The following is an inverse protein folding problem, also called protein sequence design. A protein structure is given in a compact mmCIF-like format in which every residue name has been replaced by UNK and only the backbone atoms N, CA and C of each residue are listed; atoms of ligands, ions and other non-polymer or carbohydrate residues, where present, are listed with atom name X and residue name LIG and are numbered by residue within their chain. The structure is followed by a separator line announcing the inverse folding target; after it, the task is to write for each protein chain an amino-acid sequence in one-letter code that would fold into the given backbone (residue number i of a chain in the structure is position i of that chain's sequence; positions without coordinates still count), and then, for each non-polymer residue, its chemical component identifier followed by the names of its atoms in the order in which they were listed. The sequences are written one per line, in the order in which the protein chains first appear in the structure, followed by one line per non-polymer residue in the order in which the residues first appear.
data_IF_007293854625
#
_entry.id   IF_007293854625
#
_cell.length_a   1.000
_cell.length_b   1.000
_cell.length_c   1.000
_cell.angle_alpha   90.00
_cell.angle_beta   90.00
_cell.angle_gamma   90.00
#
_symmetry.space_group_name_H-M   'P 1'
#
loop_
_entity.id
_entity.type
_entity.pdbx_description
1 polymer ?
#
# COMPACT_ATOMS: atom_id res chain seq x y z
N UNK A 1 -34.70 28.60 12.77
CA UNK A 1 -33.19 28.17 12.11
C UNK A 1 -31.97 28.92 12.88
N UNK A 2 -31.09 28.58 12.85
CA UNK A 2 -30.03 29.20 13.39
C UNK A 2 -29.62 30.67 12.75
N UNK A 3 -29.10 31.24 13.85
CA UNK A 3 -28.56 32.60 13.10
C UNK A 3 -27.47 32.55 12.09
N UNK A 4 -27.63 33.77 11.05
CA UNK A 4 -26.53 33.38 9.87
C UNK A 4 -25.29 33.53 10.63
N UNK A 5 -24.99 34.19 11.85
CA UNK A 5 -23.29 34.33 12.13
C UNK A 5 -22.75 32.44 12.37
N UNK A 6 -24.09 31.67 12.65
CA UNK A 6 -23.83 30.29 13.64
C UNK A 6 -23.18 29.59 11.98
N UNK A 7 -23.57 30.01 10.47
CA UNK A 7 -23.23 29.19 9.27
C UNK A 7 -22.44 29.74 8.91
N UNK A 8 -21.54 30.85 9.35
CA UNK A 8 -19.96 31.37 8.98
C UNK A 8 -18.74 30.52 9.02
N UNK A 9 -18.81 30.07 10.10
CA UNK A 9 -18.35 28.72 9.84
C UNK A 9 -18.20 27.99 8.77
N UNK A 10 -19.52 27.18 8.66
CA UNK A 10 -19.78 26.55 7.66
C UNK A 10 -19.41 27.00 5.78
N UNK A 11 -19.77 28.33 5.72
CA UNK A 11 -19.60 29.08 4.76
C UNK A 11 -18.08 28.94 4.48
N UNK A 12 -17.33 29.14 5.06
CA UNK A 12 -15.74 29.14 4.62
C UNK A 12 -15.65 27.83 4.77
N UNK A 13 -15.88 27.03 5.59
CA UNK A 13 -15.64 25.24 4.74
C UNK A 13 -16.39 24.72 3.95
N UNK A 14 -17.14 25.51 3.26
CA UNK A 14 -17.97 25.08 1.95
C UNK A 14 -16.98 25.62 0.92
N UNK A 15 -16.60 27.03 0.94
CA UNK A 15 -15.95 27.05 -0.41
C UNK A 15 -14.56 26.73 0.01
N UNK A 16 -13.77 26.15 1.23
CA UNK A 16 -12.64 25.54 0.95
C UNK A 16 -12.16 23.74 0.99
N UNK A 17 -13.83 23.33 0.58
CA UNK A 17 -14.27 21.94 -0.11
C UNK A 17 -14.14 21.14 1.64
N UNK A 18 -13.93 21.64 2.66
CA UNK A 18 -13.89 20.90 4.09
C UNK A 18 -15.17 20.45 4.79
N UNK A 19 -16.36 21.06 3.98
CA UNK A 19 -17.47 20.83 4.71
C UNK A 19 -18.03 19.37 5.04
N UNK A 20 -18.43 19.56 6.52
CA UNK A 20 -18.75 17.47 6.67
C UNK A 20 -20.18 17.67 6.01
N UNK A 21 -20.80 16.41 5.60
CA UNK A 21 -21.62 15.86 4.89
C UNK A 21 -22.95 16.46 5.45
N UNK A 22 -23.13 16.52 6.96
CA UNK A 22 -23.93 16.27 7.83
C UNK A 22 -24.74 18.06 8.19
N UNK A 23 -23.38 18.99 7.74
CA UNK A 23 -23.41 20.60 7.49
C UNK A 23 -24.31 20.87 6.60
N UNK A 24 -23.82 19.97 5.50
CA UNK A 24 -23.97 20.43 4.07
C UNK A 24 -24.98 20.96 3.58
N UNK A 25 -25.90 20.17 3.68
CA UNK A 25 -27.84 20.04 3.74
C UNK A 25 -27.99 21.19 4.52
N UNK A 26 -28.02 21.32 5.76
CA UNK A 26 -28.23 22.55 6.38
C UNK A 26 -27.62 23.82 5.84
N UNK A 27 -26.61 24.22 5.67
CA UNK A 27 -25.93 24.99 5.16
C UNK A 27 -26.68 25.52 3.66
N UNK A 28 -26.85 24.69 2.59
CA UNK A 28 -27.91 24.60 1.57
C UNK A 28 -28.96 25.44 2.01
N UNK A 29 -29.73 24.42 2.67
CA UNK A 29 -30.99 25.27 2.93
C UNK A 29 -31.42 26.40 3.70
N UNK A 30 -30.19 26.80 4.28
CA UNK A 30 -30.06 28.43 4.74
C UNK A 30 -29.93 29.09 3.69
N UNK A 31 -29.00 29.11 3.35
CA UNK A 31 -28.63 30.00 1.66
C UNK A 31 -29.64 29.98 1.08
N UNK A 32 -30.76 28.86 0.28
CA UNK A 32 -31.46 28.64 -0.47
C UNK A 32 -32.40 30.29 -0.08
N UNK A 33 -32.65 30.55 1.31
CA UNK A 33 -33.72 31.59 1.53
C UNK A 33 -33.07 33.32 2.12
N UNK A 34 -31.42 32.93 2.81
CA UNK A 34 -30.84 33.90 2.95
C UNK A 34 -29.93 34.58 1.87
N UNK A 35 -30.26 35.44 1.30
CA UNK A 35 -29.50 36.76 -0.07
C UNK A 35 -28.18 36.98 0.88
N UNK A 36 -28.03 37.24 1.88
CA UNK A 36 -26.90 37.94 3.13
C UNK A 36 -26.07 36.97 2.52
N UNK A 37 -26.09 35.70 3.06
CA UNK A 37 -24.99 34.33 3.52
C UNK A 37 -25.30 33.46 1.89
N UNK A 38 -25.73 33.86 1.04
CA UNK A 38 -25.41 33.34 -0.49
C UNK A 38 -24.52 34.40 -1.08
N UNK A 39 -24.58 35.73 -0.81
CA UNK A 39 -23.67 36.74 -1.35
C UNK A 39 -22.00 36.23 -1.05
N UNK A 40 -22.31 36.14 0.25
CA UNK A 40 -20.98 36.22 1.62
C UNK A 40 -19.93 35.07 0.81
N UNK A 41 -20.91 33.83 0.66
CA UNK A 41 -20.74 32.59 0.16
C UNK A 41 -20.14 32.71 -1.52
N UNK A 42 -20.60 33.30 -2.22
CA UNK A 42 -20.17 34.10 -3.64
C UNK A 42 -18.68 35.01 -3.45
N UNK A 43 -18.61 35.81 -2.71
CA UNK A 43 -18.01 36.87 -2.68
C UNK A 43 -16.55 36.03 -2.16
N UNK A 44 -16.92 35.03 -1.39
CA UNK A 44 -15.75 34.10 -0.85
C UNK A 44 -14.96 33.34 -1.48
N UNK A 45 -16.04 32.63 -2.38
CA UNK A 45 -15.35 32.00 -3.66
C UNK A 45 -14.94 32.39 -4.47
N UNK A 46 -15.02 33.54 -5.07
CA UNK A 46 -14.96 34.20 -5.84
C UNK A 46 -13.16 34.53 -5.45
N UNK A 47 -13.06 34.97 -4.57
CA UNK A 47 -11.83 35.42 -3.78
C UNK A 47 -10.79 34.00 -3.96
N UNK A 48 -11.20 33.38 -3.16
CA UNK A 48 -10.19 31.73 -3.44
C UNK A 48 -9.83 31.67 -4.95
N UNK A 49 -10.61 31.39 -5.83
CA UNK A 49 -10.63 31.39 -7.09
C UNK A 49 -9.57 32.58 -7.60
N UNK A 50 -9.59 33.63 -7.27
CA UNK A 50 -8.70 34.87 -8.02
C UNK A 50 -6.99 34.12 -6.90
N UNK A 51 -7.27 33.62 -5.75
CA UNK A 51 -5.52 33.24 -5.01
C UNK A 51 -5.33 31.90 -5.56
N UNK A 52 -5.81 31.07 -6.33
CA UNK A 52 -5.67 29.96 -7.11
C UNK A 52 -5.19 30.03 -8.47
N UNK A 53 -5.34 31.51 -8.92
CA UNK A 53 -4.89 31.67 -10.32
C UNK A 53 -3.82 32.71 -10.37
N UNK A 54 -3.93 33.26 -9.14
CA UNK A 54 -2.06 34.23 -8.71
C UNK A 54 -0.79 33.70 -7.96
N UNK A 55 -1.59 32.34 -7.48
CA UNK A 55 -0.42 31.77 -6.54
C UNK A 55 0.16 30.59 -7.34
N UNK A 56 1.25 30.43 -7.81
CA UNK A 56 2.10 29.54 -8.89
C UNK A 56 1.37 28.13 -8.16
N UNK A 57 0.90 27.63 -9.02
CA UNK A 57 0.69 25.57 -8.12
C UNK A 57 1.96 25.20 -8.36
N UNK A 58 2.56 24.78 -7.47
CA UNK A 58 4.20 23.94 -7.35
C UNK A 58 3.75 22.74 -8.89
N UNK A 59 4.92 23.09 -9.31
CA UNK A 59 4.59 22.35 -10.64
C UNK A 59 5.05 20.97 -10.41
N UNK A 60 4.61 19.84 -10.16
CA UNK A 60 4.69 18.55 -10.55
C UNK A 60 5.84 18.15 -11.53
N UNK A 61 7.26 17.55 -11.23
CA UNK A 61 7.68 17.25 -12.05
C UNK A 61 7.22 15.76 -12.99
N UNK A 62 7.64 16.02 -13.68
CA UNK A 62 6.67 14.43 -14.85
C UNK A 62 7.60 12.75 -14.18
N UNK A 63 8.67 13.08 -13.89
CA UNK A 63 8.61 12.24 -13.03
C UNK A 63 8.00 11.56 -11.18
N UNK A 64 7.92 12.92 -10.76
CA UNK A 64 7.02 12.81 -9.36
C UNK A 64 5.71 12.29 -9.85
N UNK A 65 5.08 12.85 -11.16
CA UNK A 65 3.59 12.79 -11.75
C UNK A 65 3.22 10.97 -12.30
N UNK A 66 4.59 10.35 -12.54
CA UNK A 66 4.75 9.12 -13.12
C UNK A 66 4.60 7.78 -11.49
N UNK A 67 5.43 8.59 -10.53
CA UNK A 67 5.49 7.95 -8.86
C UNK A 67 3.97 7.88 -8.83
N UNK A 68 3.11 8.80 -8.72
CA UNK A 68 2.01 9.18 -7.79
C UNK A 68 0.92 8.24 -8.11
N UNK A 69 1.25 8.27 -9.70
CA UNK A 69 0.36 7.56 -10.94
C UNK A 69 -0.05 6.08 -10.85
N UNK A 70 1.53 5.63 -10.69
CA UNK A 70 1.82 4.31 -10.23
C UNK A 70 0.98 3.80 -9.04
N UNK A 71 1.45 5.14 -8.03
CA UNK A 71 0.97 4.53 -6.21
C UNK A 71 -0.41 4.16 -6.59
N UNK A 72 -1.02 5.38 -7.52
CA UNK A 72 -2.86 5.02 -7.22
C UNK A 72 -3.03 4.23 -8.31
N UNK A 73 -2.85 3.43 -9.29
CA UNK A 73 -2.95 2.07 -9.75
C UNK A 73 -2.76 0.85 -9.17
N UNK A 74 -1.76 1.16 -8.47
CA UNK A 74 -1.30 -0.21 -7.56
C UNK A 74 -2.41 -0.15 -6.46
N UNK A 75 -2.69 0.68 -5.77
CA UNK A 75 -4.16 0.78 -5.13
C UNK A 75 -5.17 0.49 -5.07
N UNK A 76 -5.51 0.73 -6.41
CA UNK A 76 -6.86 0.84 -7.59
C UNK A 76 -6.34 -1.05 -7.51
N UNK A 77 -5.39 -1.67 -8.33
CA UNK A 77 -5.74 -2.65 -8.52
C UNK A 77 -5.14 -4.07 -7.35
N UNK A 78 -5.02 -3.76 -6.02
CA UNK A 78 -4.92 -4.03 -4.85
C UNK A 78 -6.42 -4.22 -4.41
N UNK A 79 -6.56 -2.98 -4.39
CA UNK A 79 -8.32 -3.10 -3.85
C UNK A 79 -8.99 -3.74 -4.20
N UNK A 80 -9.14 -3.81 -6.10
CA UNK A 80 -9.86 -4.99 -6.75
C UNK A 80 -9.26 -6.06 -6.93
N UNK A 81 -8.69 -6.61 -6.14
CA UNK A 81 -7.93 -8.07 -6.00
C UNK A 81 -9.09 -8.54 -5.23
N UNK A 82 -10.10 -9.18 -5.27
CA UNK A 82 -10.03 -10.40 -4.07
C UNK A 82 -9.75 -11.30 -3.35
N UNK A 83 -10.22 -11.20 -2.82
CA UNK A 83 -9.02 -12.72 -1.46
C UNK A 83 -9.91 -14.01 -2.04
N UNK A 84 -10.57 -14.16 -3.20
CA UNK A 84 -11.33 -14.89 -3.65
C UNK A 84 -10.36 -16.42 -4.03
N UNK A 85 -8.56 -16.31 -4.08
CA UNK A 85 -7.24 -17.08 -3.92
C UNK A 85 -7.01 -17.09 -2.72
N UNK A 86 -6.91 -16.29 -1.86
CA UNK A 86 -6.93 -16.55 -0.31
C UNK A 86 -7.80 -17.30 0.31
N UNK A 87 -9.18 -17.53 -0.32
CA UNK A 87 -10.31 -18.52 0.79
C UNK A 87 -9.95 -19.98 0.13
N UNK A 88 -10.09 -19.78 -1.51
CA UNK A 88 -9.75 -21.22 -2.20
C UNK A 88 -8.66 -22.06 -1.63
N UNK A 89 -7.86 -21.56 -1.46
CA UNK A 89 -6.01 -21.86 -0.95
C UNK A 89 -6.01 -22.58 0.23
N UNK A 90 -6.63 -21.43 0.59
CA UNK A 90 -6.66 -21.69 2.56
C UNK A 90 -7.61 -23.12 3.25
N UNK A 91 -8.68 -23.50 2.15
CA UNK A 91 -9.78 -24.65 2.42
C UNK A 91 -8.85 -25.79 2.28
N UNK A 92 -8.19 -25.67 0.44
CA UNK A 92 -7.45 -26.75 0.33
C UNK A 92 -6.48 -27.32 0.95
N UNK A 93 -5.69 -26.55 1.53
CA UNK A 93 -4.19 -26.73 1.66
C UNK A 93 -4.50 -27.73 3.46
N UNK A 94 -5.77 -27.62 4.18
CA UNK A 94 -5.94 -28.16 5.07
C UNK A 94 -6.62 -29.85 5.13
N UNK A 95 -6.86 -30.01 3.73
CA UNK A 95 -7.48 -31.39 2.90
C UNK A 95 -6.43 -32.13 2.43
N UNK A 96 -4.88 -31.39 1.62
CA UNK A 96 -4.12 -31.92 1.13
C UNK A 96 -3.26 -32.64 1.84
N UNK A 97 -2.83 -31.19 3.07
CA UNK A 97 -1.83 -32.19 4.12
C UNK A 97 -2.00 -33.69 4.57
N UNK A 98 -2.96 -34.11 4.74
CA UNK A 98 -3.54 -35.56 5.16
C UNK A 98 -3.12 -36.42 4.18
N UNK A 99 -3.29 -35.74 2.98
CA UNK A 99 -3.93 -37.03 1.80
C UNK A 99 -1.88 -37.42 1.10
N UNK A 100 -1.15 -35.98 1.11
CA UNK A 100 -0.18 -36.21 0.84
C UNK A 100 0.77 -36.85 1.41
N UNK A 101 1.02 -36.67 2.98
CA UNK A 101 1.64 -37.56 3.99
C UNK A 101 1.09 -38.94 3.57
N UNK A 102 -0.06 -39.72 3.47
CA UNK A 102 -0.79 -40.83 3.59
C UNK A 102 0.07 -41.53 1.93
N UNK A 103 -0.37 -40.41 0.89
CA UNK A 103 0.54 -41.19 -0.36
C UNK A 103 2.08 -41.04 -0.05
N UNK A 104 2.73 -40.63 0.52
CA UNK A 104 4.05 -40.74 0.49
C UNK A 104 4.79 -42.00 1.93
N UNK A 105 4.22 -42.46 2.44
CA UNK A 105 4.24 -43.64 3.14
C UNK A 105 3.51 -44.80 2.77
N UNK A 106 2.48 -44.83 1.45
CA UNK A 106 2.56 -45.78 0.76
C UNK A 106 3.66 -45.78 -0.12
N UNK A 107 4.14 -44.87 -0.69
CA UNK A 107 5.62 -45.35 -1.72
C UNK A 107 7.09 -45.50 -0.92
N UNK A 108 7.21 -45.11 -0.06
CA UNK A 108 8.05 -45.76 0.74
C UNK A 108 8.07 -46.92 1.31
N UNK A 109 6.65 -47.80 1.94
CA UNK A 109 5.91 -48.92 2.07
C UNK A 109 6.60 -49.47 0.51
N UNK A 110 5.78 -49.11 -0.14
CA UNK A 110 6.06 -49.50 -1.75
C UNK A 110 7.33 -49.79 -2.16
N UNK A 111 8.40 -48.91 -1.84
CA UNK A 111 9.69 -49.17 -2.13
C UNK A 111 10.38 -50.20 -1.31
N UNK A 112 10.16 -49.63 0.16
CA UNK A 112 10.82 -50.87 1.10
C UNK A 112 10.40 -51.93 1.34
N UNK A 113 9.15 -52.06 0.71
CA UNK A 113 9.19 -54.00 0.32
C UNK A 113 9.58 -54.69 -0.58
N UNK A 114 9.59 -53.84 -1.76
CA UNK A 114 10.39 -54.06 -2.82
C UNK A 114 11.96 -54.23 -2.72
N UNK A 115 12.32 -53.97 -1.98
CA UNK A 115 14.17 -54.02 -1.67
C UNK A 115 14.07 -55.45 -0.51
N UNK A 116 13.50 -56.11 -0.26
CA UNK A 116 13.18 -56.93 0.76
C UNK A 116 13.52 -58.24 -0.13
N UNK A 117 12.91 -58.20 -1.23
CA UNK A 117 13.03 -59.81 -1.69
C UNK A 117 14.05 -59.49 -2.34
N UNK A 118 14.88 -60.58 -2.36
CA UNK A 118 16.29 -60.74 -3.15
C UNK A 118 16.54 -60.93 -4.43
N UNK A 119 15.64 -59.84 -5.14
CA UNK A 119 15.84 -60.02 -7.16
C UNK A 119 17.32 -58.82 -7.03
N UNK A 120 18.20 -59.84 -7.50
CA UNK A 120 19.45 -59.06 -8.17
C UNK A 120 19.42 -57.93 -8.83
N UNK A 121 19.89 -56.25 -8.41
CA UNK A 121 20.03 -55.53 -9.36
C UNK A 121 21.57 -54.79 -9.10
N UNK A 122 21.62 -55.08 -10.79
CA UNK A 122 22.98 -54.34 -10.76
C UNK A 122 23.51 -52.81 -10.66
N UNK A 123 24.13 -52.42 -9.97
CA UNK A 123 24.33 -50.98 -9.22
C UNK A 123 24.62 -50.41 -10.97
N UNK A 124 24.29 -49.46 -11.60
CA UNK A 124 24.70 -48.29 -12.90
C UNK A 124 24.30 -46.87 -12.02
N UNK A 125 25.77 -45.90 -11.61
CA UNK A 125 25.45 -44.93 -10.76
C UNK A 125 25.83 -43.76 -12.22
N UNK A 126 25.09 -43.19 -12.71
CA UNK A 126 25.49 -41.97 -13.62
C UNK A 126 24.33 -40.50 -13.03
N UNK A 127 24.87 -40.11 -12.10
CA UNK A 127 24.32 -39.07 -11.56
C UNK A 127 23.84 -37.81 -12.55
N UNK A 128 22.25 -37.66 -12.30
CA UNK A 128 22.01 -36.21 -13.01
C UNK A 128 21.68 -35.25 -11.87
N UNK A 129 21.92 -35.90 -10.84
CA UNK A 129 20.76 -35.22 -9.51
C UNK A 129 22.06 -33.82 -8.88
N UNK A 130 23.36 -34.10 -9.04
CA UNK A 130 24.45 -32.90 -8.81
C UNK A 130 24.30 -31.53 -9.45
N UNK A 131 23.31 -31.30 -10.40
CA UNK A 131 23.43 -30.10 -11.13
C UNK A 131 22.72 -28.73 -10.70
N UNK A 132 21.67 -29.52 -9.86
CA UNK A 132 20.22 -28.39 -10.10
C UNK A 132 20.47 -27.45 -8.59
N UNK A 133 21.10 -27.85 -7.72
CA UNK A 133 21.99 -27.20 -6.44
C UNK A 133 22.66 -25.82 -6.53
N UNK A 134 23.49 -26.08 -7.56
CA UNK A 134 24.63 -25.16 -7.97
C UNK A 134 24.16 -23.51 -8.59
N UNK A 135 22.98 -23.92 -9.13
CA UNK A 135 21.83 -22.83 -9.59
C UNK A 135 21.42 -21.75 -8.88
N UNK A 136 20.72 -22.57 -7.55
CA UNK A 136 20.11 -21.16 -7.18
C UNK A 136 20.69 -20.73 -5.80
N UNK A 137 22.28 -21.09 -5.37
CA UNK A 137 22.93 -20.52 -4.44
C UNK A 137 23.51 -19.34 -5.03
N UNK A 138 23.85 -19.10 -6.54
CA UNK A 138 24.04 -17.49 -6.87
C UNK A 138 22.93 -16.49 -6.87
N UNK A 139 22.00 -17.20 -7.24
CA UNK A 139 20.55 -15.77 -7.12
C UNK A 139 20.42 -15.06 -5.73
N UNK A 140 20.39 -15.97 -4.50
CA UNK A 140 20.55 -15.39 -3.40
C UNK A 140 21.88 -14.56 -3.03
N UNK A 141 22.68 -14.10 -3.56
CA UNK A 141 23.83 -13.47 -2.73
C UNK A 141 23.42 -11.90 -3.89
N UNK A 142 22.95 -11.69 -4.81
CA UNK A 142 22.76 -10.91 -5.11
C UNK A 142 21.63 -10.01 -5.32
N UNK A 143 20.74 -10.66 -3.70
CA UNK A 143 19.66 -10.00 -3.10
C UNK A 143 20.01 -9.34 -2.07
N UNK A 144 21.14 -9.69 -1.53
CA UNK A 144 21.80 -9.16 -0.42
C UNK A 144 22.24 -8.09 0.25
N UNK A 145 22.76 -7.70 -1.72
CA UNK A 145 23.54 -6.62 -1.64
C UNK A 145 22.62 -5.13 -1.82
N UNK A 146 21.52 -5.42 -2.13
CA UNK A 146 20.18 -4.74 -2.33
C UNK A 146 20.03 -4.28 -0.90
N UNK A 147 20.15 -5.33 -0.01
CA UNK A 147 19.23 -4.51 1.65
C UNK A 147 20.76 -3.85 2.10
N UNK A 148 21.47 -3.92 1.95
CA UNK A 148 22.52 -2.84 2.59
C UNK A 148 22.67 -1.29 2.31
N UNK A 149 22.00 -1.26 1.17
CA UNK A 149 21.79 0.35 0.79
C UNK A 149 20.47 0.95 1.78
N UNK A 150 19.98 0.59 2.49
CA UNK A 150 19.32 1.09 3.75
C UNK A 150 19.91 1.39 5.16
N UNK A 151 21.02 1.06 5.19
CA UNK A 151 21.61 1.22 6.43
C UNK A 151 22.62 2.38 6.42
N UNK A 152 22.09 3.37 5.73
CA UNK A 152 22.37 4.87 6.39
C UNK A 152 21.04 5.84 6.10
N UNK A 153 20.17 5.92 7.13
CA UNK A 153 19.36 6.48 7.65
C UNK A 153 19.52 7.17 8.64
N UNK A 154 20.79 6.99 9.55
CA UNK A 154 20.64 7.66 10.84
C UNK A 154 21.77 8.75 10.95
N UNK A 155 21.89 9.71 10.13
CA UNK A 155 22.57 11.08 9.93
C UNK A 155 21.92 12.13 10.10
N UNK A 156 20.42 12.20 9.92
CA UNK A 156 19.33 13.07 10.04
C UNK A 156 19.08 13.92 11.71
N UNK A 157 19.83 13.32 12.41
CA UNK A 157 19.94 13.58 14.14
C UNK A 157 20.52 14.55 14.48
N UNK A 158 21.57 15.31 13.81
CA UNK A 158 22.57 16.15 13.82
C UNK A 158 21.52 17.88 13.78
N UNK A 159 20.94 17.87 12.91
CA UNK A 159 20.48 19.38 12.98
C UNK A 159 19.03 19.93 13.44
N UNK A 160 19.13 19.14 14.88
CA UNK A 160 18.47 19.79 15.34
C UNK A 160 18.98 20.46 17.01
N UNK A 161 20.16 20.18 16.96
CA UNK A 161 21.39 20.83 17.74
C UNK A 161 22.32 22.25 17.37
N UNK A 162 21.48 23.02 16.48
CA UNK A 162 22.14 24.20 16.17
C UNK A 162 20.90 24.90 16.33
N UNK A 163 19.53 24.61 16.23
CA UNK A 163 18.23 25.18 16.78
C UNK A 163 18.58 26.16 18.19
N UNK A 164 18.80 25.10 19.11
CA UNK A 164 18.60 25.35 20.54
C UNK A 164 19.77 26.25 21.80
N UNK A 165 20.48 26.73 20.31
CA UNK A 165 21.72 27.60 21.13
C UNK A 165 21.62 29.42 20.73
N UNK A 166 20.69 29.80 20.40
CA UNK A 166 20.07 30.99 19.90
C UNK A 166 19.02 31.66 20.87
N UNK A 167 18.67 31.43 22.00
CA UNK A 167 17.93 32.04 22.80
C UNK A 167 18.22 31.31 24.67
N UNK A 168 19.32 32.38 25.00
CA UNK A 168 19.76 32.52 26.49
C UNK A 168 20.84 33.89 26.47
N UNK A 169 20.67 34.82 26.90
CA UNK A 169 21.32 35.91 26.92
C UNK A 169 22.88 36.47 26.70
#
# INVERSE_FOLDING_TARGET
MKSCKDYQKDIYMDVTGEIPPDKKTDLENHILFCARCKKEREELAALVDLLKKEIPQPAMSSFEASILRQKIRSAIATQQRPGFLRGLFSGYAKLLIPVAGAACLFLVSFIGFRSWLPWQSHPNPNNTVARIEQNTKVDEKEIIENLDLLEQMDTLRVLVKVVDNKDII
#
